data_IF_635253364538
#
_entry.id   IF_635253364538
#
_cell.length_a   1.000
_cell.length_b   1.000
_cell.length_c   1.000
_cell.angle_alpha   90.00
_cell.angle_beta   90.00
_cell.angle_gamma   90.00
#
_symmetry.space_group_name_H-M   'P 1'
#
loop_
_entity.id
_entity.type
_entity.pdbx_description
1 polymer ?
#
# COMPACT_ATOMS: atom_id res chain seq x y z
N UNK A 1 16.29 -8.06 -28.09
CA UNK A 1 16.91 -8.28 -26.88
C UNK A 1 15.85 -8.69 -25.77
N UNK A 2 15.04 -7.64 -25.46
CA UNK A 2 14.24 -8.33 -24.83
C UNK A 2 12.61 -8.98 -24.84
N UNK A 3 12.48 -9.18 -26.43
CA UNK A 3 11.45 -10.27 -26.85
C UNK A 3 11.81 -11.78 -26.11
N UNK A 4 13.08 -11.96 -26.89
CA UNK A 4 13.57 -13.28 -27.10
C UNK A 4 13.44 -13.96 -25.57
N UNK A 5 14.07 -12.61 -24.21
CA UNK A 5 13.83 -13.43 -23.04
C UNK A 5 12.57 -13.36 -22.46
N UNK A 6 11.45 -12.88 -22.96
CA UNK A 6 9.88 -13.13 -23.17
C UNK A 6 9.68 -14.39 -23.52
N UNK A 7 10.24 -14.89 -24.49
CA UNK A 7 9.75 -16.05 -25.18
C UNK A 7 10.39 -17.33 -24.47
N UNK A 8 11.92 -17.03 -23.86
CA UNK A 8 11.80 -18.18 -23.15
C UNK A 8 11.64 -18.51 -21.97
N UNK A 9 11.01 -17.27 -21.25
CA UNK A 9 10.62 -17.42 -20.12
C UNK A 9 8.93 -18.20 -20.21
N UNK A 10 8.27 -17.69 -21.60
CA UNK A 10 7.13 -18.82 -21.57
C UNK A 10 7.76 -20.56 -21.67
N UNK A 11 8.84 -20.06 -22.74
CA UNK A 11 8.63 -21.94 -22.90
C UNK A 11 8.72 -22.78 -22.11
N UNK A 12 9.57 -22.13 -20.84
CA UNK A 12 10.34 -22.76 -19.75
C UNK A 12 9.63 -22.48 -18.34
N UNK A 13 8.13 -23.08 -18.52
CA UNK A 13 7.67 -22.46 -16.89
C UNK A 13 7.44 -23.46 -15.80
N UNK A 14 8.57 -24.54 -16.18
CA UNK A 14 8.80 -25.49 -15.14
C UNK A 14 9.65 -24.59 -14.19
N UNK A 15 10.66 -24.23 -15.19
CA UNK A 15 12.60 -23.45 -14.48
C UNK A 15 11.35 -21.97 -13.54
N UNK A 16 11.03 -21.55 -14.05
CA UNK A 16 10.10 -20.43 -13.67
C UNK A 16 9.52 -20.57 -11.70
N UNK A 17 8.73 -21.59 -12.03
CA UNK A 17 7.80 -22.24 -11.28
C UNK A 17 8.65 -22.74 -9.83
N UNK A 18 9.56 -23.15 -9.97
CA UNK A 18 10.68 -23.92 -9.34
C UNK A 18 11.19 -23.09 -8.39
N UNK A 19 11.96 -22.10 -9.24
CA UNK A 19 12.64 -20.49 -8.66
C UNK A 19 12.19 -19.62 -7.51
N UNK A 20 10.60 -19.22 -8.43
CA UNK A 20 9.62 -18.45 -7.75
C UNK A 20 9.35 -19.10 -5.79
N UNK A 21 8.88 -20.49 -5.99
CA UNK A 21 8.60 -21.44 -4.82
C UNK A 21 10.14 -21.42 -4.09
N UNK A 22 10.98 -21.74 -4.48
CA UNK A 22 12.50 -21.71 -3.89
C UNK A 22 12.48 -19.94 -3.13
N UNK A 23 12.14 -19.05 -4.14
CA UNK A 23 12.26 -17.52 -3.86
C UNK A 23 11.14 -17.51 -2.22
N UNK A 24 10.25 -18.16 -2.18
CA UNK A 24 8.97 -18.15 -1.33
C UNK A 24 10.18 -18.65 0.16
N UNK A 25 10.57 -20.06 -0.42
CA UNK A 25 10.83 -20.42 0.85
C UNK A 25 11.73 -19.93 1.54
N UNK A 26 13.02 -19.30 0.99
CA UNK A 26 13.91 -17.98 1.62
C UNK A 26 13.52 -17.00 1.92
N UNK A 27 12.38 -16.07 1.32
CA UNK A 27 11.62 -15.06 2.25
C UNK A 27 10.58 -15.78 3.49
N UNK A 28 10.30 -17.03 3.43
CA UNK A 28 10.19 -17.37 5.01
C UNK A 28 11.01 -17.65 6.23
N UNK A 29 11.89 -17.46 5.73
CA UNK A 29 13.42 -18.09 6.35
C UNK A 29 13.51 -17.00 7.38
N UNK A 30 13.49 -16.01 6.92
CA UNK A 30 13.82 -14.85 7.99
C UNK A 30 12.94 -14.37 8.86
N UNK A 31 11.73 -14.55 8.62
CA UNK A 31 10.75 -14.12 9.74
C UNK A 31 10.69 -15.71 10.49
N UNK A 32 10.82 -17.10 10.36
CA UNK A 32 11.35 -18.29 10.69
C UNK A 32 12.15 -17.94 11.98
N UNK A 33 12.83 -17.58 11.01
CA UNK A 33 14.73 -17.78 12.35
C UNK A 33 14.20 -17.14 13.34
N UNK A 34 13.69 -15.59 12.99
CA UNK A 34 13.32 -14.59 13.99
C UNK A 34 12.56 -14.88 15.02
N UNK A 35 11.69 -15.38 14.97
CA UNK A 35 10.50 -16.26 15.40
C UNK A 35 10.54 -17.21 16.64
N UNK A 36 11.52 -18.11 16.00
CA UNK A 36 12.07 -19.62 17.04
C UNK A 36 13.30 -18.92 17.34
N UNK A 37 14.04 -18.08 17.19
CA UNK A 37 14.77 -17.43 18.11
C UNK A 37 14.02 -16.37 19.13
N UNK A 38 12.97 -16.09 19.21
CA UNK A 38 12.78 -15.32 20.24
C UNK A 38 11.19 -16.03 20.77
N UNK A 39 10.43 -17.33 20.26
CA UNK A 39 9.70 -17.29 20.77
C UNK A 39 9.47 -19.05 21.17
N UNK A 40 10.81 -19.62 20.46
CA UNK A 40 10.75 -21.30 20.65
C UNK A 40 9.75 -21.93 20.28
N UNK A 41 8.71 -21.85 19.80
CA UNK A 41 7.66 -22.50 19.93
C UNK A 41 7.27 -22.95 18.38
N UNK A 42 6.88 -24.14 17.50
CA UNK A 42 6.45 -24.63 16.30
C UNK A 42 6.15 -23.65 15.69
N UNK A 43 5.32 -22.63 16.26
CA UNK A 43 4.62 -21.98 14.79
C UNK A 43 5.60 -21.13 13.83
N UNK A 44 6.73 -21.18 13.94
CA UNK A 44 7.64 -20.67 13.21
C UNK A 44 7.71 -21.41 11.68
N UNK A 45 6.73 -22.52 11.78
CA UNK A 45 6.28 -23.44 10.34
C UNK A 45 5.09 -22.35 9.32
N UNK A 46 4.42 -21.75 10.18
CA UNK A 46 3.56 -20.92 9.66
C UNK A 46 4.24 -19.82 8.23
N UNK A 47 5.45 -19.79 8.74
CA UNK A 47 5.72 -18.74 8.56
C UNK A 47 5.83 -19.00 6.65
N UNK A 48 6.20 -20.19 6.40
CA UNK A 48 6.71 -20.91 5.32
C UNK A 48 5.53 -21.00 4.34
N UNK A 49 4.26 -21.70 5.02
CA UNK A 49 2.85 -21.53 4.40
C UNK A 49 2.74 -19.39 4.14
N UNK A 50 2.35 -18.80 5.15
CA UNK A 50 2.42 -17.67 4.43
C UNK A 50 3.59 -16.88 3.21
N UNK A 51 4.47 -17.46 3.09
CA UNK A 51 5.31 -17.41 2.13
C UNK A 51 4.89 -17.57 0.80
N UNK A 52 4.68 -18.74 0.84
CA UNK A 52 3.89 -19.68 -0.81
C UNK A 52 2.97 -18.87 -0.84
N UNK A 53 1.96 -18.54 0.40
CA UNK A 53 0.87 -17.40 0.25
C UNK A 53 0.67 -15.93 -0.86
N UNK A 54 2.02 -16.00 -0.18
CA UNK A 54 2.61 -14.48 -0.40
C UNK A 54 2.57 -14.46 -2.18
N UNK A 55 3.61 -15.84 -2.25
CA UNK A 55 3.49 -15.48 -3.74
C UNK A 55 2.40 -16.53 -4.82
N UNK A 56 1.25 -16.64 -4.26
CA UNK A 56 0.53 -17.45 -5.05
C UNK A 56 -0.83 -16.75 -5.14
N UNK A 57 -1.00 -15.62 -4.15
CA UNK A 57 -2.37 -15.24 -3.90
C UNK A 57 -1.84 -13.62 -3.84
N UNK A 58 -0.99 -13.09 -3.37
CA UNK A 58 -0.50 -11.39 -3.61
C UNK A 58 0.10 -11.11 -5.02
N UNK A 59 0.44 -12.17 -5.78
CA UNK A 59 1.54 -11.53 -7.26
C UNK A 59 0.31 -10.68 -8.12
N UNK A 60 -0.64 -10.84 -7.82
CA UNK A 60 -1.68 -9.89 -8.86
C UNK A 60 -1.34 -8.51 -8.23
N UNK A 61 -1.46 -8.01 -6.80
CA UNK A 61 -1.28 -7.06 -6.22
C UNK A 61 -0.32 -5.81 -6.69
N UNK A 62 0.84 -6.56 -7.37
CA UNK A 62 1.93 -5.64 -8.01
C UNK A 62 1.15 -5.39 -9.06
N UNK A 63 0.72 -6.27 -9.72
CA UNK A 63 0.34 -6.15 -11.33
C UNK A 63 -1.02 -5.04 -11.10
N UNK A 64 -1.57 -5.18 -10.40
CA UNK A 64 -2.46 -4.45 -10.48
C UNK A 64 -2.56 -2.66 -10.03
N UNK A 65 -1.71 -2.97 -8.78
CA UNK A 65 -0.92 -1.95 -8.23
C UNK A 65 -0.18 -0.84 -9.85
N UNK A 66 0.69 -1.69 -10.53
CA UNK A 66 1.66 -1.24 -11.82
C UNK A 66 0.55 -0.64 -13.35
N UNK A 67 -0.78 -1.28 -13.49
CA UNK A 67 -1.80 -0.90 -14.24
C UNK A 67 -2.45 0.26 -13.99
N UNK A 68 -2.63 0.35 -12.66
CA UNK A 68 -4.04 1.44 -11.89
C UNK A 68 -3.11 2.32 -10.90
N UNK A 69 -1.67 2.95 -11.25
CA UNK A 69 -1.30 4.36 -10.52
C UNK A 69 -2.03 5.58 -10.96
N UNK A 70 -2.93 5.85 -11.80
CA UNK A 70 -3.49 6.54 -12.35
C UNK A 70 -5.28 6.98 -11.69
N UNK A 71 -5.37 5.67 -10.86
CA UNK A 71 -6.70 5.85 -9.80
C UNK A 71 -6.57 6.47 -8.33
N UNK A 72 -6.20 7.26 -8.48
CA UNK A 72 -5.58 7.74 -7.12
C UNK A 72 -6.91 9.00 -6.09
N UNK A 73 -7.73 8.88 -6.85
CA UNK A 73 -9.47 9.54 -6.47
C UNK A 73 -9.56 8.78 -5.30
N UNK A 74 -8.68 8.00 -4.01
CA UNK A 74 -9.18 7.67 -2.89
C UNK A 74 -8.32 8.29 -2.15
N UNK A 75 -7.10 9.30 -2.80
CA UNK A 75 -5.82 9.73 -1.51
C UNK A 75 -6.01 11.05 -2.50
N UNK A 76 -7.24 11.82 -3.56
CA UNK A 76 -7.30 12.89 -3.89
C UNK A 76 -8.82 13.12 -3.82
N UNK A 77 -9.37 13.40 -2.47
CA UNK A 77 -10.27 13.87 -2.06
C UNK A 77 -10.90 15.19 -2.96
N UNK A 78 -11.53 15.42 -4.10
CA UNK A 78 -12.12 16.48 -4.67
C UNK A 78 -11.55 18.06 -4.45
N UNK A 79 -9.99 18.30 -4.33
CA UNK A 79 -9.76 19.69 -4.83
C UNK A 79 -10.57 19.95 -6.25
N UNK A 80 -11.84 20.14 -6.00
CA UNK A 80 -12.45 20.51 -7.54
C UNK A 80 -11.99 21.78 -7.89
N UNK A 81 -11.07 22.52 -8.62
CA UNK A 81 -10.59 23.43 -8.95
C UNK A 81 -11.85 24.83 -9.15
N UNK A 82 -12.59 24.52 -9.07
CA UNK A 82 -13.85 25.24 -9.38
C UNK A 82 -15.32 24.83 -8.72
N UNK A 83 -15.02 25.50 -7.47
CA UNK A 83 -16.18 26.20 -6.71
C UNK A 83 -15.61 27.55 -5.78
N UNK A 84 -15.19 27.98 -6.62
CA UNK A 84 -15.48 29.88 -5.99
C UNK A 84 -17.05 29.77 -5.84
N UNK A 85 -17.69 29.73 -4.71
CA UNK A 85 -19.14 30.51 -5.16
C UNK A 85 -18.26 31.68 -4.01
N UNK A 86 -18.99 32.77 -4.83
CA UNK A 86 -18.60 33.94 -3.89
C UNK A 86 -20.22 33.88 -2.57
N UNK A 87 -19.19 33.70 -1.63
CA UNK A 87 -19.86 33.10 -0.37
C UNK A 87 -20.30 34.54 -0.06
N UNK A 88 -21.94 34.93 0.09
CA UNK A 88 -22.36 35.82 0.49
C UNK A 88 -21.60 36.09 2.31
N UNK A 89 -21.09 37.34 2.14
CA UNK A 89 -20.35 37.92 3.72
C UNK A 89 -21.33 38.27 4.53
N UNK A 90 -22.29 36.64 5.43
CA UNK A 90 -23.25 37.02 6.46
C UNK A 90 -22.72 38.44 7.15
N UNK A 91 -23.24 39.24 7.44
CA UNK A 91 -22.60 39.97 8.68
C UNK A 91 -22.86 39.40 9.64
N UNK A 92 -21.41 39.16 10.33
CA UNK A 92 -21.03 38.25 10.97
C UNK A 92 -21.35 39.15 12.65
N UNK A 93 -22.54 38.70 13.31
CA UNK A 93 -22.96 38.88 14.89
C UNK A 93 -21.68 39.44 15.29
N UNK A 94 -21.20 40.87 16.03
CA UNK A 94 -20.33 40.99 16.62
C UNK A 94 -20.68 40.16 17.30
N UNK A 95 -20.13 38.59 17.84
CA UNK A 95 -20.14 38.32 19.17
C UNK A 95 -19.18 39.14 20.62
N UNK A 96 -20.03 39.64 21.26
CA UNK A 96 -20.32 40.62 22.43
C UNK A 96 -19.32 39.74 23.22
N UNK A 97 -17.78 39.97 22.52
CA UNK A 97 -16.26 39.62 23.44
C UNK A 97 -16.58 41.29 24.47
N UNK A 98 -16.38 40.87 25.68
CA UNK A 98 -15.72 42.02 26.57
C UNK A 98 -14.16 42.15 26.59
N UNK A 99 -13.48 41.49 25.69
CA UNK A 99 -12.18 41.75 25.43
C UNK A 99 -12.03 42.92 24.31
N UNK A 100 -12.79 43.44 23.94
CA UNK A 100 -12.55 44.21 22.90
C UNK A 100 -12.72 45.64 23.34
N UNK A 101 -13.99 45.67 24.57
CA UNK A 101 -14.50 46.88 25.09
C UNK A 101 -12.95 47.57 26.02
N UNK A 102 -12.73 46.60 27.17
CA UNK A 102 -11.25 46.30 27.47
C UNK A 102 -10.29 47.03 26.94
N UNK A 103 -9.98 47.77 25.62
CA UNK A 103 -8.45 48.10 24.96
C UNK A 103 -8.91 49.19 24.54
N UNK A 104 -10.17 49.96 24.44
CA UNK A 104 -10.68 51.40 24.21
C UNK A 104 -10.93 52.68 25.03
N UNK A 105 -10.25 52.02 26.65
CA UNK A 105 -10.63 52.74 28.03
C UNK A 105 -9.17 53.32 28.19
#
# INVERSE_FOLDING_TARGET
>A
MKLVLLGWLITTPEIFGTRMLFGAVLAGLLPAVFFIYRHRSSDALWAFAYSVFSVTGLWWIGLYASITPQKTGWLTRDLSPSRVHPVPVSPRPLSNSPRILKKAA
#
